data_IF_882466440515
#
_entry.id   IF_882466440515
#
_cell.length_a   1.000
_cell.length_b   1.000
_cell.length_c   1.000
_cell.angle_alpha   90.00
_cell.angle_beta   90.00
_cell.angle_gamma   90.00
#
_symmetry.space_group_name_H-M   'P 1'
#
loop_
_entity.id
_entity.type
_entity.pdbx_description
1 polymer ?
#
# COMPACT_ATOMS: atom_id res chain seq x y z
N UNK A 1 6.85 -7.73 31.13
CA UNK A 1 7.01 -8.10 29.75
C UNK A 1 5.87 -8.30 29.19
N UNK A 2 5.76 -7.60 27.54
CA UNK A 2 4.87 -7.04 26.73
C UNK A 2 4.43 -8.40 26.32
N UNK A 3 3.23 -8.36 26.42
CA UNK A 3 2.47 -9.46 25.93
C UNK A 3 1.83 -9.09 24.49
N UNK A 4 1.90 -10.21 23.40
CA UNK A 4 1.04 -9.70 22.32
C UNK A 4 -0.08 -10.50 21.71
N UNK A 5 -0.79 -10.36 20.49
CA UNK A 5 -1.54 -11.45 20.56
C UNK A 5 -0.85 -12.47 19.76
N UNK A 6 -1.54 -13.47 20.11
CA UNK A 6 -0.88 -14.96 19.37
C UNK A 6 -2.52 -15.48 18.63
N UNK A 7 -2.15 -15.57 17.20
CA UNK A 7 -2.66 -16.17 15.95
C UNK A 7 -2.41 -17.60 15.57
N UNK A 8 -3.53 -18.38 16.03
CA UNK A 8 -3.54 -19.65 15.95
C UNK A 8 -3.97 -20.16 14.02
N UNK A 9 -3.14 -19.73 13.21
CA UNK A 9 -2.94 -20.05 11.74
C UNK A 9 -3.80 -18.47 11.26
N UNK A 10 -3.60 -18.77 9.90
CA UNK A 10 -4.61 -17.37 8.68
C UNK A 10 -5.54 -17.52 9.20
N UNK A 11 -6.80 -17.70 9.75
CA UNK A 11 -7.84 -17.96 9.64
C UNK A 11 -8.39 -17.08 11.14
N UNK A 12 -7.82 -17.39 12.14
CA UNK A 12 -7.70 -17.17 13.38
C UNK A 12 -8.54 -15.36 13.80
N UNK A 13 -9.53 -15.18 13.98
CA UNK A 13 -10.31 -14.05 13.84
C UNK A 13 -10.97 -14.14 15.12
N UNK A 14 -10.87 -12.66 15.85
CA UNK A 14 -11.69 -12.13 17.15
C UNK A 14 -12.90 -11.35 16.27
N UNK A 15 -12.83 -11.08 15.58
CA UNK A 15 -14.08 -10.11 14.87
C UNK A 15 -15.08 -9.92 15.00
N UNK A 16 -15.43 -11.13 15.36
CA UNK A 16 -17.32 -11.26 15.50
C UNK A 16 -17.54 -11.65 16.91
N UNK A 17 -16.54 -12.23 17.78
CA UNK A 17 -16.75 -12.78 18.95
C UNK A 17 -16.54 -11.66 20.33
N UNK A 18 -15.45 -10.08 19.62
CA UNK A 18 -15.61 -9.50 20.76
C UNK A 18 -14.12 -9.86 21.78
N UNK A 19 -13.85 -10.83 21.57
CA UNK A 19 -12.43 -11.44 23.02
C UNK A 19 -11.22 -11.11 22.00
N UNK A 20 -10.58 -11.24 23.29
CA UNK A 20 -9.26 -10.37 23.32
C UNK A 20 -8.51 -11.43 22.70
N UNK A 21 -7.57 -11.58 22.42
CA UNK A 21 -6.46 -12.96 21.46
C UNK A 21 -5.99 -13.70 22.76
N UNK A 22 -5.52 -14.73 22.87
CA UNK A 22 -4.40 -15.40 23.56
C UNK A 22 -3.20 -14.79 23.22
N UNK A 23 -2.33 -14.52 24.28
CA UNK A 23 -1.04 -14.20 23.90
C UNK A 23 0.26 -14.36 24.15
N UNK A 24 1.03 -14.29 24.02
CA UNK A 24 3.05 -14.84 23.58
C UNK A 24 3.81 -13.58 24.22
N UNK A 25 5.03 -13.98 24.28
CA UNK A 25 5.95 -13.07 24.77
C UNK A 25 7.16 -13.10 24.35
N UNK A 26 8.18 -12.51 24.32
CA UNK A 26 9.54 -12.31 23.91
C UNK A 26 10.25 -13.93 24.37
N UNK A 27 9.73 -14.22 25.91
CA UNK A 27 10.60 -15.66 26.38
C UNK A 27 9.67 -16.74 25.45
N UNK A 28 8.57 -16.47 25.44
CA UNK A 28 7.91 -17.90 25.28
C UNK A 28 8.52 -17.77 23.33
N UNK A 29 8.76 -16.76 22.57
CA UNK A 29 9.47 -16.85 21.43
C UNK A 29 10.59 -17.77 20.91
N UNK A 30 11.79 -17.05 22.45
CA UNK A 30 13.01 -17.37 22.39
C UNK A 30 12.77 -19.21 22.60
N UNK A 31 12.05 -19.55 23.13
CA UNK A 31 11.77 -20.95 23.49
C UNK A 31 11.14 -21.62 22.26
N UNK A 32 10.61 -21.07 21.06
CA UNK A 32 10.10 -21.43 20.06
C UNK A 32 11.42 -21.69 19.02
N UNK A 33 12.07 -20.71 18.88
CA UNK A 33 13.08 -20.36 18.16
C UNK A 33 13.69 -21.86 18.13
N UNK A 34 14.62 -22.67 19.81
CA UNK A 34 15.02 -23.79 19.80
C UNK A 34 14.13 -24.38 19.64
N UNK A 35 12.70 -24.42 19.73
CA UNK A 35 11.68 -25.79 19.94
C UNK A 35 10.55 -25.13 18.64
N UNK A 36 10.77 -25.07 17.22
CA UNK A 36 9.78 -24.56 16.12
C UNK A 36 8.80 -25.70 16.33
N UNK A 37 7.64 -24.83 15.96
CA UNK A 37 6.24 -25.97 15.79
C UNK A 37 6.40 -26.49 14.65
N UNK A 38 5.50 -27.77 14.58
CA UNK A 38 5.53 -28.76 13.65
C UNK A 38 4.10 -28.61 13.03
N UNK A 39 3.78 -27.32 12.42
CA UNK A 39 2.42 -27.00 12.15
C UNK A 39 2.48 -26.87 10.56
N UNK A 40 1.51 -27.14 9.91
CA UNK A 40 1.07 -26.69 8.37
C UNK A 40 1.32 -25.08 8.22
N UNK A 41 1.55 -24.48 6.89
CA UNK A 41 1.74 -23.20 7.09
C UNK A 41 0.53 -22.25 7.45
N UNK A 42 -0.49 -22.95 6.81
CA UNK A 42 -1.63 -22.19 7.11
C UNK A 42 -2.53 -22.08 8.72
N UNK A 43 -1.67 -22.91 9.35
CA UNK A 43 -1.79 -22.99 11.32
C UNK A 43 -0.67 -22.58 11.51
N UNK A 44 0.21 -22.50 10.90
CA UNK A 44 1.43 -22.04 11.74
C UNK A 44 1.02 -20.26 12.99
N UNK A 45 1.58 -20.34 13.46
CA UNK A 45 1.33 -19.22 14.78
C UNK A 45 2.00 -18.19 14.06
N UNK A 46 1.06 -17.27 14.44
CA UNK A 46 2.06 -15.62 14.23
C UNK A 46 1.40 -14.86 15.17
N UNK A 47 2.17 -13.65 15.39
CA UNK A 47 1.63 -12.31 16.28
C UNK A 47 1.90 -11.15 15.63
N UNK A 48 1.35 -10.06 16.48
CA UNK A 48 2.15 -8.58 16.03
C UNK A 48 2.75 -7.96 17.25
N UNK A 49 3.87 -7.71 16.90
CA UNK A 49 4.57 -7.09 18.24
C UNK A 49 4.26 -6.02 18.90
N UNK A 50 2.95 -6.10 18.66
CA UNK A 50 1.71 -4.85 19.78
C UNK A 50 1.55 -5.41 20.75
N UNK A 51 1.25 -4.59 21.59
CA UNK A 51 0.81 -4.67 23.40
C UNK A 51 -1.08 -4.74 22.94
N UNK A 52 -1.28 -4.12 21.92
CA UNK A 52 -2.63 -4.51 21.37
C UNK A 52 -3.32 -5.61 21.63
N UNK A 53 -4.22 -6.28 22.31
CA UNK A 53 -4.28 -7.85 22.39
C UNK A 53 -5.96 -7.82 21.81
N UNK A 54 -6.70 -6.64 21.55
CA UNK A 54 -7.94 -7.07 21.56
C UNK A 54 -8.68 -7.04 20.24
N UNK A 55 -9.92 -7.58 20.21
CA UNK A 55 -10.86 -8.38 18.98
C UNK A 55 -10.39 -8.06 17.62
N UNK A 56 -10.01 -6.41 17.13
CA UNK A 56 -9.54 -6.50 16.14
C UNK A 56 -7.54 -6.14 16.06
N UNK A 57 -6.85 -6.62 17.02
CA UNK A 57 -5.82 -6.75 16.54
C UNK A 57 -4.92 -6.85 15.63
N UNK A 58 -5.45 -7.39 14.51
CA UNK A 58 -5.68 -7.74 13.35
C UNK A 58 -6.09 -6.45 12.36
N UNK A 59 -6.97 -5.72 12.86
CA UNK A 59 -6.69 -4.50 12.11
C UNK A 59 -6.01 -3.31 12.11
N UNK A 60 -5.54 -3.21 10.34
CA UNK A 60 -4.59 -2.60 10.06
C UNK A 60 -4.41 -0.68 11.05
N UNK A 61 -6.18 -0.42 10.95
CA UNK A 61 -6.47 0.57 11.30
C UNK A 61 -6.27 0.78 13.27
N UNK A 62 -7.23 0.13 13.55
CA UNK A 62 -7.12 -0.43 15.27
C UNK A 62 -5.52 -0.10 16.02
N UNK A 63 -4.24 -1.20 14.93
CA UNK A 63 -3.07 -1.30 15.31
C UNK A 63 -2.13 0.46 15.06
N UNK A 64 -3.20 1.13 13.88
CA UNK A 64 -2.41 2.70 13.67
C UNK A 64 -2.83 3.35 15.15
N UNK A 65 -4.53 3.54 15.74
CA UNK A 65 -4.33 4.36 16.49
C UNK A 65 -4.44 3.87 17.88
N UNK A 66 -4.06 2.08 17.94
CA UNK A 66 -3.97 2.37 19.79
C UNK A 66 -3.29 1.31 19.89
N UNK A 67 -2.11 0.77 19.09
CA UNK A 67 -1.39 -0.30 18.74
C UNK A 67 0.04 0.52 19.67
N UNK A 68 0.81 -0.42 20.42
CA UNK A 68 1.96 -0.04 20.97
C UNK A 68 3.25 -0.61 20.79
N UNK A 69 4.10 -0.45 19.53
CA UNK A 69 4.76 -1.80 18.80
C UNK A 69 6.17 -2.22 20.19
N UNK A 70 6.28 -3.27 20.53
CA UNK A 70 7.74 -3.52 21.53
C UNK A 70 8.88 -3.87 20.34
N UNK A 71 8.35 -4.13 18.96
CA UNK A 71 9.62 -4.87 18.01
C UNK A 71 9.33 -4.02 16.64
N UNK A 72 10.58 -3.91 15.83
CA UNK A 72 10.78 -3.84 15.18
C UNK A 72 11.12 -5.16 14.62
N UNK A 73 10.37 -5.17 13.28
CA UNK A 73 10.34 -6.73 12.50
C UNK A 73 11.22 -6.98 11.19
N UNK A 74 12.08 -7.63 10.88
CA UNK A 74 12.76 -7.99 9.71
C UNK A 74 12.51 -8.82 8.70
N UNK A 75 11.73 -9.50 7.72
CA UNK A 75 11.43 -10.13 6.67
C UNK A 75 12.40 -10.31 5.44
N UNK A 76 13.07 -11.09 5.25
CA UNK A 76 14.25 -11.03 4.15
C UNK A 76 13.60 -12.67 3.43
N UNK A 77 13.47 -12.64 2.54
CA UNK A 77 12.81 -13.85 1.50
C UNK A 77 14.39 -13.64 0.41
N UNK A 78 15.21 -13.22 0.02
CA UNK A 78 15.60 -13.09 -0.75
C UNK A 78 16.92 -12.71 -0.72
N UNK A 79 18.07 -12.84 -1.57
CA UNK A 79 19.36 -12.94 -2.03
C UNK A 79 20.43 -13.57 -1.33
N UNK A 80 19.89 -15.10 -0.73
CA UNK A 80 20.30 -16.31 -0.12
C UNK A 80 21.63 -15.33 1.01
N UNK A 81 21.59 -14.56 1.75
CA UNK A 81 22.37 -14.16 2.93
C UNK A 81 22.68 -15.41 3.62
N UNK A 82 23.90 -15.16 4.31
CA UNK A 82 23.91 -16.53 5.46
C UNK A 82 23.53 -15.63 7.02
N UNK A 83 23.37 -15.96 7.87
CA UNK A 83 23.13 -15.44 9.01
C UNK A 83 23.72 -14.73 10.00
N UNK A 84 24.67 -14.73 9.69
CA UNK A 84 26.06 -13.93 10.26
C UNK A 84 25.87 -12.65 9.22
N UNK A 85 25.67 -12.62 8.01
CA UNK A 85 25.64 -11.16 7.06
C UNK A 85 24.38 -10.22 8.02
N UNK A 86 23.02 -11.04 7.56
CA UNK A 86 22.02 -10.71 8.47
C UNK A 86 22.67 -10.05 9.56
N UNK A 87 22.99 -10.92 10.65
CA UNK A 87 23.23 -9.94 12.52
C UNK A 87 24.21 -8.94 11.99
N UNK A 88 25.40 -9.31 11.34
CA UNK A 88 25.95 -8.21 11.04
C UNK A 88 25.14 -6.64 10.77
N UNK A 89 24.45 -6.79 9.65
CA UNK A 89 23.93 -5.77 8.99
C UNK A 89 23.00 -4.84 9.99
N UNK A 90 22.39 -5.87 11.07
CA UNK A 90 21.22 -5.48 12.47
C UNK A 90 22.30 -4.66 13.09
N UNK A 91 23.10 -5.43 13.54
CA UNK A 91 24.60 -4.77 14.63
C UNK A 91 24.99 -3.65 14.12
N UNK A 92 25.10 -3.33 13.12
CA UNK A 92 25.64 -1.59 12.33
C UNK A 92 24.42 -0.61 12.74
N UNK A 93 23.12 -1.12 12.42
CA UNK A 93 22.17 0.53 12.73
C UNK A 93 21.93 0.25 13.61
N UNK A 94 21.80 -0.76 14.57
CA UNK A 94 21.32 -0.63 16.02
C UNK A 94 22.17 -0.23 17.33
N UNK A 95 23.72 -0.75 16.84
CA UNK A 95 25.06 -0.58 17.64
C UNK A 95 24.26 -1.44 18.63
N UNK A 96 23.96 -2.56 19.07
CA UNK A 96 23.70 -3.30 19.77
C UNK A 96 23.71 -4.60 19.39
N UNK A 97 23.85 -6.16 19.87
CA UNK A 97 23.55 -7.18 19.33
C UNK A 97 22.12 -7.98 20.05
N UNK A 98 21.06 -7.03 20.39
CA UNK A 98 20.05 -7.12 20.62
C UNK A 98 18.90 -7.73 19.67
N UNK A 99 18.93 -8.97 19.38
CA UNK A 99 17.70 -9.93 17.42
C UNK A 99 17.68 -10.66 18.26
N UNK A 100 16.65 -11.48 17.58
CA UNK A 100 15.98 -12.86 17.69
C UNK A 100 15.72 -13.25 16.49
N UNK A 101 16.79 -13.71 15.69
CA UNK A 101 17.14 -14.21 14.07
C UNK A 101 16.43 -15.44 14.00
N UNK A 102 15.66 -16.23 13.15
CA UNK A 102 15.34 -17.77 12.96
C UNK A 102 14.67 -17.80 11.29
N UNK A 103 15.20 -18.72 11.07
CA UNK A 103 14.87 -19.22 9.50
C UNK A 103 13.00 -19.28 9.69
N UNK A 104 12.88 -18.81 8.13
CA UNK A 104 11.26 -18.66 7.55
C UNK A 104 11.05 -20.37 7.16
N UNK A 105 9.61 -20.93 7.64
CA UNK A 105 9.09 -22.59 7.29
C UNK A 105 9.69 -22.99 5.63
N UNK A 106 9.78 -22.24 4.52
CA UNK A 106 10.25 -22.06 3.61
C UNK A 106 11.92 -21.85 3.03
N UNK A 107 12.38 -21.82 3.66
CA UNK A 107 14.07 -21.21 3.76
C UNK A 107 14.43 -22.93 3.60
N UNK A 108 15.46 -23.10 1.99
CA UNK A 108 15.84 -24.03 1.43
C UNK A 108 17.74 -23.60 1.85
N UNK A 109 18.47 -24.31 1.36
CA UNK A 109 20.02 -24.67 1.82
C UNK A 109 20.47 -23.94 0.61
N UNK A 110 19.60 -23.55 -0.82
CA UNK A 110 20.42 -22.59 -1.87
C UNK A 110 19.57 -21.11 -1.69
N UNK A 111 18.37 -21.03 -0.79
CA UNK A 111 17.85 -20.03 -0.79
C UNK A 111 17.39 -19.58 1.13
N UNK A 112 18.17 -19.28 1.33
CA UNK A 112 18.00 -18.91 3.12
C UNK A 112 17.24 -17.50 3.34
N UNK A 113 16.10 -18.10 4.28
CA UNK A 113 15.36 -16.83 4.54
C UNK A 113 14.79 -16.74 5.99
N UNK A 114 14.84 -15.50 6.38
CA UNK A 114 15.37 -15.00 7.57
C UNK A 114 14.00 -13.84 8.17
N UNK A 115 13.73 -14.20 9.38
CA UNK A 115 12.99 -13.60 10.37
C UNK A 115 13.83 -13.05 11.38
N UNK A 116 13.87 -11.46 11.61
CA UNK A 116 14.48 -11.17 12.78
C UNK A 116 13.58 -10.08 13.36
N UNK A 117 13.72 -10.14 14.78
CA UNK A 117 12.37 -9.68 15.85
C UNK A 117 14.02 -8.74 16.86
N UNK A 118 13.58 -7.36 16.60
CA UNK A 118 14.65 -6.04 17.59
C UNK A 118 13.77 -5.97 18.14
N UNK A 119 13.53 -6.48 19.96
CA UNK A 119 12.76 -5.45 21.24
C UNK A 119 13.41 -4.64 21.61
N UNK A 120 12.34 -3.80 21.46
CA UNK A 120 12.21 -2.71 21.94
C UNK A 120 11.73 -2.05 23.47
N UNK A 121 11.89 -1.90 24.89
CA UNK A 121 11.49 -1.66 25.90
C UNK A 121 10.38 -0.66 25.67
N UNK A 122 10.59 0.65 25.30
CA UNK A 122 9.79 1.65 25.08
C UNK A 122 8.98 1.76 24.06
N UNK A 123 7.62 1.31 23.94
CA UNK A 123 6.85 1.16 22.74
C UNK A 123 6.74 1.99 21.70
N UNK A 124 6.96 2.04 20.51
CA UNK A 124 6.55 2.65 19.31
C UNK A 124 5.13 2.83 18.74
N UNK A 125 4.55 4.13 19.20
CA UNK A 125 3.50 4.28 19.04
C UNK A 125 2.83 4.07 17.42
N UNK A 126 1.88 3.58 17.39
CA UNK A 126 1.09 2.70 16.23
C UNK A 126 1.15 3.79 15.01
N UNK A 127 0.89 5.06 14.79
CA UNK A 127 1.17 6.03 13.87
C UNK A 127 2.07 6.52 13.84
N UNK A 128 3.31 5.99 14.31
CA UNK A 128 4.54 6.28 13.91
C UNK A 128 5.12 4.84 13.27
N UNK A 129 5.12 3.99 13.91
CA UNK A 129 5.70 2.38 13.43
C UNK A 129 6.00 1.93 11.97
N UNK A 130 4.80 2.52 11.10
CA UNK A 130 5.11 2.65 9.75
C UNK A 130 6.63 3.06 9.18
N UNK A 131 6.73 4.83 9.75
CA UNK A 131 7.62 5.22 9.56
C UNK A 131 9.10 4.95 9.98
N UNK A 132 9.15 4.01 11.06
CA UNK A 132 9.88 3.57 11.57
C UNK A 132 10.46 2.40 10.79
N UNK A 133 9.83 1.47 10.97
CA UNK A 133 9.73 0.33 9.97
C UNK A 133 10.27 0.63 8.40
N UNK A 134 9.77 1.54 8.03
CA UNK A 134 10.57 1.83 6.66
C UNK A 134 11.66 2.15 6.32
N UNK A 135 12.27 3.24 8.25
CA UNK A 135 13.31 4.05 7.96
C UNK A 135 14.45 2.74 8.02
N UNK A 136 14.13 1.90 9.31
CA UNK A 136 14.88 0.66 9.50
C UNK A 136 15.45 -0.61 8.11
N UNK A 137 14.27 -0.33 7.38
CA UNK A 137 14.71 -0.76 6.11
C UNK A 137 15.52 -0.42 4.93
N UNK A 138 15.25 0.95 5.02
CA UNK A 138 16.09 1.51 4.19
C UNK A 138 17.51 1.26 4.19
N UNK A 139 17.71 1.57 5.70
CA UNK A 139 19.52 1.42 6.11
C UNK A 139 19.71 0.27 6.51
N UNK A 140 18.94 -0.94 5.92
CA UNK A 140 19.06 -2.45 5.67
C UNK A 140 19.57 -2.36 4.44
N UNK A 141 18.82 -1.74 3.04
CA UNK A 141 18.92 -1.91 1.78
C UNK A 141 19.76 -1.32 1.97
N UNK A 142 20.82 -0.17 2.46
CA UNK A 142 22.08 0.95 2.27
C UNK A 142 23.43 -0.24 2.02
N UNK A 143 23.10 -1.57 3.06
CA UNK A 143 23.60 -2.60 3.29
C UNK A 143 23.56 -4.01 2.62
N UNK A 144 23.00 -3.54 1.33
CA UNK A 144 22.41 -5.06 0.48
C UNK A 144 21.53 -5.92 1.14
N UNK A 145 21.08 -5.70 2.12
CA UNK A 145 19.91 -6.63 2.45
C UNK A 145 18.66 -5.88 2.86
N UNK A 146 17.72 -6.69 2.03
CA UNK A 146 16.50 -6.02 1.38
C UNK A 146 15.31 -6.99 2.07
N UNK A 147 14.79 -6.12 2.85
CA UNK A 147 13.69 -6.71 3.63
C UNK A 147 12.06 -6.13 2.76
N UNK A 148 11.28 -7.27 3.64
CA UNK A 148 9.85 -7.58 3.19
C UNK A 148 8.55 -5.91 3.54
N UNK A 149 8.77 -4.77 3.04
CA UNK A 149 7.85 -3.62 3.09
C UNK A 149 6.63 -4.37 3.39
N UNK A 150 6.31 -5.38 3.48
CA UNK A 150 4.66 -5.83 3.46
C UNK A 150 4.91 -5.72 5.37
N UNK A 151 5.92 -5.72 6.00
CA UNK A 151 6.09 -6.00 7.61
C UNK A 151 5.98 -4.41 8.02
N UNK A 152 6.24 -3.20 7.54
CA UNK A 152 6.13 -1.84 7.87
C UNK A 152 4.28 -1.91 8.39
N UNK A 153 3.64 -2.51 7.81
CA UNK A 153 2.21 -1.99 8.22
C UNK A 153 2.05 -2.93 9.35
N UNK A 154 1.52 -1.81 10.59
CA UNK A 154 0.52 -2.16 11.63
C UNK A 154 0.50 -3.57 11.81
N UNK A 155 -1.17 -3.73 11.40
CA UNK A 155 -1.84 -5.20 11.34
C UNK A 155 -1.37 -6.40 11.01
N UNK A 156 0.33 -6.16 10.08
CA UNK A 156 0.43 -7.35 9.63
C UNK A 156 1.04 -8.56 10.14
N UNK A 157 0.72 -9.76 10.68
CA UNK A 157 1.14 -10.75 11.28
C UNK A 157 2.25 -11.10 10.98
N UNK A 158 3.17 -11.62 12.02
CA UNK A 158 4.43 -12.25 12.08
C UNK A 158 5.00 -13.50 12.14
N UNK A 159 4.82 -14.69 11.58
CA UNK A 159 4.99 -15.61 11.68
C UNK A 159 6.17 -16.22 12.65
N UNK A 160 5.84 -16.72 13.84
CA UNK A 160 6.74 -17.46 14.76
C UNK A 160 7.17 -18.38 13.99
N UNK A 161 8.49 -18.63 15.09
CA UNK A 161 9.00 -20.28 14.46
C UNK A 161 8.14 -21.28 14.43
N UNK A 162 8.49 -22.12 12.90
CA UNK A 162 7.93 -23.41 12.92
C UNK A 162 8.12 -23.61 11.09
N UNK A 163 8.22 -24.90 11.43
CA UNK A 163 8.81 -25.83 10.50
C UNK A 163 8.18 -26.72 10.02
N UNK A 164 7.29 -26.99 8.86
CA UNK A 164 6.50 -28.52 9.43
C UNK A 164 6.92 -29.60 8.80
N UNK A 165 5.72 -30.49 9.29
CA UNK A 165 5.86 -31.94 8.97
C UNK A 165 6.84 -32.34 7.40
N UNK A 166 6.69 -31.83 6.62
CA UNK A 166 7.24 -31.95 5.53
C UNK A 166 8.46 -31.41 5.19
N UNK A 167 9.46 -30.52 6.13
CA UNK A 167 10.25 -30.45 6.46
C UNK A 167 11.38 -30.52 7.42
N UNK A 168 11.01 -32.05 7.89
CA UNK A 168 11.84 -32.18 9.08
C UNK A 168 12.32 -33.57 8.22
N UNK A 169 13.35 -34.14 9.50
CA UNK A 169 13.82 -35.22 8.96
C UNK A 169 13.30 -36.94 9.20
N UNK A 170 13.70 -38.22 9.18
CA UNK A 170 12.95 -39.08 9.56
C UNK A 170 12.99 -38.85 11.23
N UNK A 171 13.81 -38.71 11.86
CA UNK A 171 13.86 -38.09 13.26
C UNK A 171 13.00 -37.35 13.88
N UNK A 172 12.76 -36.40 12.87
CA UNK A 172 11.47 -35.28 13.41
C UNK A 172 12.42 -33.81 12.89
N UNK A 173 13.61 -33.84 13.14
CA UNK A 173 14.27 -32.83 13.17
C UNK A 173 14.48 -31.56 11.95
N UNK A 174 14.40 -30.48 12.65
CA UNK A 174 14.26 -29.71 11.30
C UNK A 174 15.42 -29.25 9.95
N UNK A 175 14.72 -29.19 8.91
CA UNK A 175 15.78 -29.38 8.11
C UNK A 175 16.12 -27.71 7.79
N UNK A 176 16.98 -27.34 7.15
CA UNK A 176 17.46 -26.33 7.09
C UNK A 176 17.29 -24.28 8.12
N UNK A 177 16.66 -25.25 8.77
CA UNK A 177 16.52 -24.39 10.37
C UNK A 177 17.57 -23.86 10.93
N UNK A 178 18.13 -22.45 11.16
CA UNK A 178 18.79 -22.33 11.87
C UNK A 178 18.20 -21.11 12.57
N UNK A 179 18.78 -20.55 14.04
CA UNK A 179 18.39 -19.28 14.76
C UNK A 179 19.80 -19.03 15.64
N UNK A 180 19.53 -17.70 15.72
CA UNK A 180 20.36 -16.83 16.44
C UNK A 180 19.93 -16.23 17.38
N UNK A 181 20.03 -16.04 18.86
CA UNK A 181 19.58 -15.27 19.83
C UNK A 181 20.47 -14.31 20.07
N UNK A 182 21.00 -12.80 20.55
CA UNK A 182 21.91 -12.20 20.94
C UNK A 182 20.87 -11.13 21.64
N UNK A 183 22.02 -10.98 22.65
CA UNK A 183 21.01 -9.53 23.66
C UNK A 183 19.83 -10.02 24.73
N UNK A 184 19.85 -9.92 25.92
CA UNK A 184 19.04 -10.23 26.75
C UNK A 184 17.99 -9.24 27.17
N UNK A 185 18.27 -7.81 26.73
CA UNK A 185 17.77 -7.03 27.55
C UNK A 185 16.45 -6.27 26.78
N UNK A 186 16.53 -6.29 25.22
CA UNK A 186 15.73 -5.23 24.38
C UNK A 186 16.14 -3.71 24.08
N UNK A 187 16.35 -3.24 23.19
CA UNK A 187 16.86 -1.74 23.05
C UNK A 187 15.75 -1.18 23.93
N UNK A 188 16.72 -0.09 24.51
CA UNK A 188 16.02 1.42 25.46
C UNK A 188 14.75 1.90 24.80
N UNK A 189 15.55 2.66 23.53
CA UNK A 189 14.28 3.13 22.45
C UNK A 189 15.12 2.73 21.20
N UNK A 190 13.88 3.50 20.39
CA UNK A 190 14.31 3.16 18.84
C UNK A 190 15.82 3.71 18.89
N UNK A 191 16.37 3.38 17.38
CA UNK A 191 18.00 3.69 17.47
C UNK A 191 17.70 5.06 16.67
N UNK A 192 18.90 5.83 17.50
CA UNK A 192 18.65 6.75 17.15
C UNK A 192 19.25 7.35 15.19
N UNK A 193 19.84 6.49 14.65
CA UNK A 193 19.91 6.25 12.97
C UNK A 193 18.72 6.11 12.62
N UNK A 194 17.58 5.20 13.15
CA UNK A 194 16.45 4.82 12.63
C UNK A 194 15.41 5.72 12.80
N UNK A 195 15.72 6.66 13.89
CA UNK A 195 14.92 7.71 14.03
C UNK A 195 15.12 9.19 13.50
N UNK A 196 16.35 9.04 13.15
CA UNK A 196 16.66 10.65 12.53
C UNK A 196 16.23 9.85 10.98
N UNK A 197 16.34 8.72 10.22
CA UNK A 197 15.95 8.34 8.89
C UNK A 197 14.28 8.44 9.03
N UNK A 198 13.69 8.25 10.09
CA UNK A 198 11.85 8.13 10.18
C UNK A 198 11.69 9.83 9.72
N UNK A 199 12.40 10.63 10.34
CA UNK A 199 11.96 12.04 10.76
C UNK A 199 12.69 12.34 8.95
N UNK A 200 13.90 12.05 8.46
CA UNK A 200 13.77 12.96 7.26
C UNK A 200 13.18 12.54 6.31
N UNK A 201 12.28 11.40 6.57
CA UNK A 201 11.53 10.14 5.27
C UNK A 201 9.72 11.04 5.31
N UNK A 202 9.48 11.55 6.94
CA UNK A 202 8.12 11.93 6.80
C UNK A 202 8.35 13.54 6.36
N UNK A 203 9.61 14.14 6.42
CA UNK A 203 10.10 15.81 6.32
C UNK A 203 9.65 15.72 4.69
N UNK A 204 10.15 14.99 3.81
CA UNK A 204 10.20 14.35 2.83
C UNK A 204 9.09 14.77 2.31
N UNK A 205 8.45 14.20 2.42
CA UNK A 205 6.84 13.05 2.37
C UNK A 205 5.64 14.78 2.65
N UNK A 206 5.97 15.26 3.40
CA UNK A 206 5.54 16.04 4.01
C UNK A 206 5.38 17.64 3.11
N UNK A 207 6.92 17.26 2.44
CA UNK A 207 7.32 18.50 1.39
C UNK A 207 6.20 18.66 -0.58
N UNK A 208 6.75 17.08 -0.44
CA UNK A 208 6.12 16.72 -1.64
C UNK A 208 4.79 16.64 -1.49
N UNK A 209 3.95 16.62 -0.83
CA UNK A 209 2.44 16.84 -0.33
C UNK A 209 1.89 17.88 -0.91
N UNK A 210 2.73 18.89 -0.11
CA UNK A 210 2.71 20.60 -0.01
C UNK A 210 2.70 21.34 -1.87
N UNK A 211 3.93 20.65 -2.29
CA UNK A 211 4.27 21.05 -3.24
C UNK A 211 3.06 20.54 -4.29
N UNK A 212 2.80 18.80 -4.29
CA UNK A 212 1.77 18.53 -4.91
C UNK A 212 0.65 19.22 -4.86
N UNK A 213 -0.01 19.65 -3.97
CA UNK A 213 -0.97 20.43 -3.82
C UNK A 213 -0.72 21.90 -4.47
N UNK A 214 -0.15 22.02 -3.94
CA UNK A 214 0.41 23.80 -4.72
C UNK A 214 0.24 23.76 -6.02
N UNK A 215 0.95 22.80 -7.04
CA UNK A 215 1.13 22.84 -8.57
C UNK A 215 -0.62 22.28 -8.94
N UNK A 216 -1.36 21.71 -7.69
CA UNK A 216 -2.74 21.53 -7.87
C UNK A 216 -3.54 22.75 -7.88
N UNK A 217 -3.67 23.47 -7.03
CA UNK A 217 -4.33 24.50 -6.87
C UNK A 217 -3.93 25.88 -8.54
N UNK A 218 -2.32 25.93 -8.39
CA UNK A 218 -1.79 26.83 -9.71
C UNK A 218 -2.96 26.16 -10.70
N UNK A 219 -2.81 24.85 -11.22
CA UNK A 219 -2.81 24.49 -12.22
C UNK A 219 -4.75 24.25 -12.29
N UNK A 220 -5.54 24.38 -11.04
CA UNK A 220 -6.64 24.74 -10.96
C UNK A 220 -7.19 26.38 -11.24
N UNK A 221 -6.25 27.50 -10.54
CA UNK A 221 -6.43 28.70 -10.82
C UNK A 221 -6.13 29.36 -12.48
N UNK A 222 -5.32 28.54 -13.16
CA UNK A 222 -4.75 28.54 -14.69
C UNK A 222 -5.79 28.53 -15.49
N UNK A 223 -6.36 27.12 -15.44
CA UNK A 223 -7.57 26.75 -15.69
C UNK A 223 -9.02 27.61 -15.33
N UNK A 224 -9.13 28.10 -14.46
CA UNK A 224 -9.97 29.05 -14.07
C UNK A 224 -9.46 30.26 -14.90
N UNK A 225 -8.59 31.00 -15.20
CA UNK A 225 -8.68 32.37 -15.67
C UNK A 225 -8.47 32.23 -17.74
N UNK A 226 -8.27 30.70 -18.01
CA UNK A 226 -8.27 30.48 -19.32
C UNK A 226 -9.99 30.33 -19.29
N UNK A 227 -10.79 29.69 -18.52
CA UNK A 227 -12.34 30.13 -18.93
C UNK A 227 -13.01 31.12 -18.75
N UNK A 228 -12.84 31.71 -17.78
CA UNK A 228 -13.04 33.19 -17.86
C UNK A 228 -12.44 34.07 -19.23
N UNK A 229 -11.49 34.25 -19.28
CA UNK A 229 -10.66 34.35 -21.06
C UNK A 229 -11.73 33.86 -22.11
N UNK A 230 -11.59 33.25 -21.93
CA UNK A 230 -12.66 32.49 -23.56
C UNK A 230 -14.17 32.73 -23.00
N UNK A 231 -14.91 33.33 -22.15
CA UNK A 231 -16.33 33.73 -22.23
C UNK A 231 -16.91 32.87 -21.33
N UNK A 232 -16.54 32.03 -20.85
CA UNK A 232 -17.25 30.90 -20.17
C UNK A 232 -16.61 29.54 -20.49
N UNK A 233 -17.13 28.25 -19.35
CA UNK A 233 -16.56 27.00 -19.42
C UNK A 233 -16.32 26.39 -21.02
N UNK A 234 -15.34 25.90 -21.04
CA UNK A 234 -15.11 25.18 -22.66
C UNK A 234 -16.06 24.27 -23.02
N UNK A 235 -16.31 23.94 -24.25
CA UNK A 235 -17.16 22.88 -24.62
C UNK A 235 -17.05 21.70 -23.41
N UNK A 236 -15.74 21.09 -23.62
CA UNK A 236 -15.28 20.04 -22.78
C UNK A 236 -15.69 20.56 -21.41
N UNK A 237 -15.68 20.99 -20.50
CA UNK A 237 -16.04 21.75 -19.62
C UNK A 237 -17.45 21.55 -18.94
N UNK A 238 -18.20 22.28 -20.00
CA UNK A 238 -19.81 22.30 -20.08
C UNK A 238 -20.15 21.04 -20.44
N UNK A 239 -19.47 19.68 -20.99
CA UNK A 239 -19.55 18.31 -21.39
C UNK A 239 -19.68 17.70 -19.65
N UNK A 240 -18.41 17.86 -19.15
CA UNK A 240 -17.96 17.17 -18.24
C UNK A 240 -19.05 17.58 -16.60
N UNK A 241 -19.46 18.67 -16.62
CA UNK A 241 -20.69 19.48 -15.84
C UNK A 241 -22.01 18.60 -16.13
N UNK A 242 -22.53 18.00 -17.29
CA UNK A 242 -23.38 18.21 -17.75
C UNK A 242 -23.91 16.31 -17.62
N UNK A 243 -22.53 15.61 -17.91
CA UNK A 243 -23.07 14.24 -18.16
C UNK A 243 -21.99 13.36 -16.93
N UNK A 244 -22.08 12.12 -16.27
CA UNK A 244 -21.75 11.85 -15.00
C UNK A 244 -21.02 10.87 -16.20
N UNK A 245 -19.48 10.27 -15.58
CA UNK A 245 -18.48 9.10 -15.90
C UNK A 245 -18.89 8.21 -16.25
N UNK A 246 -19.68 7.70 -14.82
CA UNK A 246 -20.26 6.67 -14.40
C UNK A 246 -21.22 6.04 -15.56
N UNK A 247 -22.21 6.91 -15.50
CA UNK A 247 -23.36 6.64 -16.39
C UNK A 247 -23.14 6.18 -18.01
N UNK A 248 -22.09 7.49 -18.82
CA UNK A 248 -21.70 6.93 -19.86
C UNK A 248 -21.22 5.49 -19.99
N UNK A 249 -20.41 5.30 -19.13
CA UNK A 249 -19.22 3.99 -19.08
C UNK A 249 -20.11 2.93 -19.65
N UNK A 250 -21.40 3.41 -18.06
CA UNK A 250 -22.42 1.91 -18.16
C UNK A 250 -23.45 1.91 -19.73
N UNK A 251 -23.43 3.02 -19.95
CA UNK A 251 -24.31 3.37 -21.65
C UNK A 251 -23.39 2.43 -22.81
N UNK A 252 -22.02 2.46 -22.09
CA UNK A 252 -21.52 1.99 -23.38
C UNK A 252 -20.10 0.97 -23.54
N UNK A 253 -21.08 0.29 -22.25
CA UNK A 253 -20.64 -1.34 -22.15
C UNK A 253 -19.33 -1.25 -21.05
N UNK A 254 -19.08 -0.39 -19.92
CA UNK A 254 -18.15 -1.17 -19.13
C UNK A 254 -19.44 -2.14 -18.21
N UNK A 255 -18.66 -3.05 -17.37
CA UNK A 255 -19.49 -3.86 -16.95
C UNK A 255 -18.86 -3.44 -14.98
N UNK A 256 -19.59 -3.14 -14.32
CA UNK A 256 -19.92 -3.20 -13.02
C UNK A 256 -18.88 -4.19 -12.27
N UNK A 257 -17.80 -3.69 -11.39
CA UNK A 257 -17.52 -5.31 -10.33
C UNK A 257 -17.24 -5.12 -9.30
N UNK A 258 -18.38 -4.23 -8.48
CA UNK A 258 -18.43 -3.88 -6.88
C UNK A 258 -17.65 -2.77 -6.77
N UNK A 259 -17.82 -1.90 -5.87
CA UNK A 259 -17.60 -0.77 -5.28
C UNK A 259 -17.36 0.12 -6.83
N UNK A 260 -16.06 1.11 -6.77
CA UNK A 260 -16.00 2.07 -7.75
C UNK A 260 -15.04 1.38 -8.82
N UNK A 261 -15.01 -0.50 -9.05
CA UNK A 261 -14.25 -1.10 -10.13
C UNK A 261 -15.21 -1.28 -11.02
N UNK A 262 -14.43 -1.42 -12.42
CA UNK A 262 -15.38 -1.63 -14.18
C UNK A 262 -14.82 -2.98 -14.35
N UNK A 263 -15.30 -3.20 -15.34
CA UNK A 263 -14.39 -3.71 -16.44
C UNK A 263 -14.79 -3.38 -17.53
N UNK A 264 -13.51 -3.32 -18.49
CA UNK A 264 -13.53 -2.40 -19.64
C UNK A 264 -14.19 -2.98 -20.59
N UNK A 265 -15.25 -2.62 -21.94
CA UNK A 265 -15.27 -3.12 -23.01
C UNK A 265 -14.28 -3.89 -23.89
N UNK A 266 -13.35 -2.86 -24.20
CA UNK A 266 -12.21 -3.40 -25.11
C UNK A 266 -11.43 -4.42 -24.09
N UNK A 267 -11.28 -4.91 -23.30
CA UNK A 267 -10.73 -5.98 -22.67
C UNK A 267 -11.90 -7.31 -22.46
N UNK A 268 -10.77 -8.25 -22.91
CA UNK A 268 -11.36 -9.69 -22.85
C UNK A 268 -11.31 -10.39 -21.78
N UNK A 269 -11.17 -10.63 -20.48
CA UNK A 269 -11.01 -11.29 -19.92
C UNK A 269 -12.36 -10.51 -18.72
N UNK A 270 -12.78 -9.25 -19.05
CA UNK A 270 -13.86 -8.69 -18.80
C UNK A 270 -13.65 -8.85 -16.56
N UNK A 271 -12.48 -8.70 -15.69
CA UNK A 271 -12.05 -8.47 -14.87
C UNK A 271 -12.04 -7.16 -14.17
N UNK A 272 -11.54 -6.79 -13.25
CA UNK A 272 -11.39 -5.41 -12.30
C UNK A 272 -10.27 -4.97 -13.45
N UNK A 273 -10.76 -4.24 -14.09
CA UNK A 273 -9.65 -3.59 -14.44
C UNK A 273 -10.00 -2.05 -14.45
N UNK A 274 -10.93 -1.15 -14.25
CA UNK A 274 -10.63 0.18 -14.17
C UNK A 274 -10.92 0.42 -13.33
N UNK A 275 -10.69 1.65 -12.15
CA UNK A 275 -11.21 2.08 -11.38
C UNK A 275 -11.71 4.03 -11.37
N UNK A 276 -12.67 4.06 -10.78
CA UNK A 276 -13.41 5.10 -11.11
C UNK A 276 -12.86 5.61 -9.82
N UNK A 277 -12.98 7.41 -9.78
CA UNK A 277 -12.37 7.75 -8.78
C UNK A 277 -13.03 9.64 -9.11
N UNK A 278 -13.93 10.11 -7.97
CA UNK A 278 -15.06 10.79 -9.02
C UNK A 278 -15.39 10.72 -10.12
N UNK A 279 -14.76 12.04 -11.38
CA UNK A 279 -15.48 12.34 -12.62
C UNK A 279 -14.60 11.51 -13.49
N UNK A 280 -13.19 11.09 -12.96
CA UNK A 280 -11.99 10.30 -13.76
C UNK A 280 -11.58 8.77 -13.44
N UNK A 281 -11.65 8.08 -14.68
CA UNK A 281 -10.81 6.44 -14.38
C UNK A 281 -9.47 6.51 -14.87
N UNK A 282 -9.37 5.20 -14.21
CA UNK A 282 -7.72 4.91 -14.40
C UNK A 282 -7.99 3.51 -15.14
N UNK A 283 -7.25 2.80 -16.14
CA UNK A 283 -6.99 1.48 -16.58
C UNK A 283 -6.04 0.72 -16.71
N UNK A 284 -6.32 -0.52 -16.09
CA UNK A 284 -4.99 -1.29 -15.36
C UNK A 284 -4.74 -1.85 -16.78
N UNK A 285 -5.45 -2.43 -17.78
CA UNK A 285 -5.58 -3.04 -18.79
C UNK A 285 -5.08 -2.45 -20.18
N UNK A 286 -3.93 -2.87 -20.94
CA UNK A 286 -3.57 -2.85 -22.01
C UNK A 286 -4.11 -2.63 -22.85
N UNK A 287 -5.86 -3.56 -22.79
CA UNK A 287 -6.52 -3.11 -24.19
C UNK A 287 -6.84 -1.37 -24.39
N UNK A 288 -6.96 -1.04 -23.51
CA UNK A 288 -7.36 0.37 -23.25
C UNK A 288 -6.33 1.19 -24.36
N UNK A 289 -5.38 0.95 -24.23
CA UNK A 289 -4.48 1.91 -24.69
C UNK A 289 -4.95 2.04 -25.86
N UNK A 290 -4.24 3.40 -26.51
CA UNK A 290 -4.89 3.95 -27.35
C UNK A 290 -5.98 4.15 -28.16
N UNK A 291 -7.01 3.54 -27.17
CA UNK A 291 -8.73 3.15 -27.84
C UNK A 291 -9.68 4.42 -27.23
N UNK A 292 -8.82 4.94 -25.75
CA UNK A 292 -9.50 5.85 -24.86
C UNK A 292 -8.56 6.97 -23.89
N UNK A 293 -9.03 8.20 -23.95
CA UNK A 293 -8.12 8.52 -23.10
C UNK A 293 -6.44 9.03 -23.71
N UNK A 294 -5.88 9.06 -22.27
CA UNK A 294 -4.68 9.46 -22.45
C UNK A 294 -3.81 8.38 -21.71
N UNK A 295 -2.37 7.92 -22.24
CA UNK A 295 -1.98 7.14 -21.36
C UNK A 295 -1.01 7.68 -20.76
N UNK A 296 -0.53 7.24 -19.79
CA UNK A 296 0.24 8.53 -18.65
C UNK A 296 1.82 7.69 -18.71
N UNK A 297 2.91 8.40 -18.27
CA UNK A 297 4.56 7.86 -18.27
C UNK A 297 4.89 6.88 -17.82
N UNK A 298 3.61 6.20 -16.53
CA UNK A 298 3.69 5.63 -16.05
C UNK A 298 2.92 4.38 -16.51
N UNK A 299 2.98 4.49 -17.92
CA UNK A 299 1.70 3.14 -19.01
C UNK A 299 0.44 2.58 -18.30
N UNK A 300 -0.43 3.94 -17.45
CA UNK A 300 -2.01 3.41 -17.34
C UNK A 300 -2.36 4.19 -18.09
N UNK A 301 -4.17 4.30 -18.36
CA UNK A 301 -4.71 5.12 -19.56
C UNK A 301 -5.69 5.26 -18.70
N UNK A 302 -5.77 6.67 -18.80
CA UNK A 302 -6.58 7.67 -18.07
C UNK A 302 -7.32 8.22 -18.90
N UNK A 303 -8.55 8.55 -18.65
CA UNK A 303 -10.05 8.89 -19.14
C UNK A 303 -10.76 9.56 -18.34
N UNK A 304 -12.33 10.92 -18.62
CA UNK A 304 -12.91 11.25 -18.18
C UNK A 304 -13.89 11.04 -18.88
N UNK A 305 -15.53 11.58 -18.88
CA UNK A 305 -16.46 11.24 -19.69
C UNK A 305 -16.49 12.02 -20.76
N UNK A 306 -15.61 12.62 -21.09
CA UNK A 306 -15.51 13.49 -22.32
C UNK A 306 -14.53 12.20 -23.43
N UNK A 307 -13.87 11.68 -23.08
CA UNK A 307 -12.64 11.07 -23.62
C UNK A 307 -13.73 9.35 -23.73
N UNK A 308 -14.43 9.01 -22.93
CA UNK A 308 -15.55 8.26 -23.32
C UNK A 308 -16.18 8.22 -24.55
N UNK A 309 -17.26 9.79 -24.17
CA UNK A 309 -17.51 10.07 -25.71
C UNK A 309 -17.11 10.11 -27.02
N UNK A 310 -15.62 11.00 -26.74
CA UNK A 310 -15.49 10.29 -27.96
C UNK A 310 -14.68 9.39 -28.95
N UNK A 311 -14.11 8.44 -27.62
CA UNK A 311 -14.25 7.30 -28.03
C UNK A 311 -15.36 6.54 -28.56
N UNK A 312 -16.02 6.32 -28.03
CA UNK A 312 -17.77 5.39 -28.33
C UNK A 312 -18.14 5.74 -29.42
N UNK A 313 -18.29 6.86 -29.39
CA UNK A 313 -19.61 8.09 -30.16
C UNK A 313 -18.86 8.20 -31.96
N UNK A 314 -17.50 9.20 -31.49
CA UNK A 314 -17.21 9.28 -32.38
C UNK A 314 -15.59 8.78 -32.82
N UNK A 315 -15.68 7.03 -32.50
CA UNK A 315 -14.94 6.72 -32.77
C UNK A 315 -13.18 7.13 -32.44
N UNK A 316 -12.87 7.50 -31.65
CA UNK A 316 -12.02 8.50 -31.25
C UNK A 316 -11.45 9.97 -31.97
N UNK A 317 -12.69 10.17 -32.66
CA UNK A 317 -12.37 11.57 -33.54
C UNK A 317 -13.03 12.99 -32.95
N UNK A 318 -11.72 13.44 -32.21
CA UNK A 318 -11.78 14.65 -31.26
C UNK A 318 -11.98 15.83 -31.76
N UNK A 319 -11.93 15.70 -33.09
CA UNK A 319 -12.58 17.23 -33.93
C UNK A 319 -14.14 17.14 -34.24
N UNK A 320 -14.32 15.90 -34.42
CA UNK A 320 -15.96 15.71 -34.93
C UNK A 320 -16.42 15.88 -33.76
N UNK A 321 -16.38 15.29 -32.17
CA UNK A 321 -17.16 15.07 -31.27
C UNK A 321 -16.99 16.66 -30.79
N UNK A 322 -16.03 17.51 -30.84
CA UNK A 322 -15.82 18.78 -30.67
C UNK A 322 -17.29 19.77 -31.14
N UNK A 323 -17.10 19.50 -32.55
CA UNK A 323 -18.19 20.36 -33.71
C UNK A 323 -19.46 19.89 -33.47
N UNK A 324 -19.70 18.56 -33.32
CA UNK A 324 -20.97 18.03 -32.97
C UNK A 324 -21.76 18.53 -31.62
N UNK A 325 -20.85 18.47 -30.78
CA UNK A 325 -21.37 19.34 -29.07
C UNK A 325 -21.58 20.30 -29.01
N UNK A 326 -20.68 21.11 -29.74
CA UNK A 326 -20.76 22.68 -30.00
C UNK A 326 -22.20 22.82 -30.33
N UNK A 327 -22.83 22.13 -31.44
CA UNK A 327 -23.53 22.74 -31.88
C UNK A 327 -24.79 22.02 -31.13
N UNK A 328 -24.97 21.19 -31.21
CA UNK A 328 -25.92 20.43 -29.67
C UNK A 328 -26.23 21.33 -28.57
N UNK A 329 -24.80 21.81 -28.17
CA UNK A 329 -25.01 22.72 -26.85
C UNK A 329 -25.55 24.38 -26.60
N UNK A 330 -25.58 24.53 -28.22
CA UNK A 330 -25.83 26.17 -28.60
C UNK A 330 -24.81 27.16 -28.47
N UNK A 331 -23.49 26.40 -27.55
CA UNK A 331 -22.35 27.39 -27.09
C UNK A 331 -22.08 28.83 -27.93
N UNK A 332 -22.33 28.69 -29.36
CA UNK A 332 -22.00 30.14 -29.97
C UNK A 332 -23.03 31.22 -29.49
N UNK A 333 -24.10 30.49 -29.33
CA UNK A 333 -25.33 31.48 -29.03
C UNK A 333 -25.17 31.90 -27.52
N UNK A 334 -24.80 31.14 -26.62
CA UNK A 334 -24.54 31.30 -25.25
C UNK A 334 -23.06 32.01 -24.78
N UNK A 335 -22.10 31.84 -26.11
CA UNK A 335 -20.48 32.49 -26.65
C UNK A 335 -21.01 33.93 -26.81
N UNK A 336 -22.15 34.38 -27.31
CA UNK A 336 -22.26 35.53 -28.07
C UNK A 336 -23.08 36.72 -27.44
N UNK A 337 -24.07 35.96 -26.49
CA UNK A 337 -24.76 36.61 -25.12
C UNK A 337 -23.77 37.33 -24.58
N UNK A 338 -23.06 36.46 -23.67
CA UNK A 338 -22.30 36.95 -22.70
C UNK A 338 -21.46 37.73 -23.11
N UNK A 339 -20.81 38.05 -24.46
CA UNK A 339 -19.77 38.86 -25.12
C UNK A 339 -20.61 40.15 -25.07
N UNK A 340 -22.16 40.19 -25.57
CA UNK A 340 -22.95 41.23 -25.39
C UNK A 340 -23.57 41.71 -24.22
N UNK A 341 -23.54 41.06 -23.22
CA UNK A 341 -23.58 41.54 -22.02
C UNK A 341 -22.78 42.08 -21.30
N UNK A 342 -20.95 41.53 -21.49
CA UNK A 342 -19.97 42.27 -21.06
C UNK A 342 -19.61 43.56 -21.67
N UNK A 343 -20.15 43.99 -22.73
CA UNK A 343 -20.58 45.24 -23.70
C UNK A 343 -21.24 46.03 -23.22
N UNK A 344 -22.47 45.51 -22.43
CA UNK A 344 -23.35 46.07 -21.85
C UNK A 344 -24.62 46.48 -23.09
N UNK A 345 -24.60 45.73 -24.03
CA UNK A 345 -25.45 45.68 -25.38
C UNK A 345 -26.76 45.05 -25.06
N UNK A 346 -27.07 44.34 -23.92
CA UNK A 346 -28.36 43.17 -23.86
C UNK A 346 -29.44 44.13 -23.01
#
# INVERSE_FOLDING_TARGET
MPHFPLFHGSRDTRRHDGRDYDTTNFSAIKKRCANPAAVEKQEAPAFIPSSYIGHLARSHEAQRQSGQFHAMIIDVDTGAHRIDFVQNCIERIIGDRTVIIYSSSSATEDNPKWRGIIPIRYPIAGADYKDVQEALFDLLAEQGLHADYAMARTGQPVYLPNVPPSRRNENGEPLFYQYSISGSSGLLHVPEAVAARAATNKAQRLEAEREAKKAALERAEKNRKLSEASGGPSIIETFLAENDLTTLMLEHGWLPRGGDWFASPFSQSKGRSVWVTDQRAVSFTTSDAGRIGKTTDNGWTTYDAWDVYVACVHGNNMRVALLEYRQQCGYEQRALHHMLEMWGLS
#
